data_IF_980502762260
#
_entry.id   IF_980502762260
#
_cell.length_a   1.000
_cell.length_b   1.000
_cell.length_c   1.000
_cell.angle_alpha   90.00
_cell.angle_beta   90.00
_cell.angle_gamma   90.00
#
_symmetry.space_group_name_H-M   'P 1'
#
loop_
_entity.id
_entity.type
_entity.pdbx_description
1 polymer ?
#
# COMPACT_ATOMS: atom_id res chain seq x y z
N UNK A 1 26.47 46.44 -19.67
CA UNK A 1 25.73 46.24 -20.27
C UNK A 1 25.37 45.87 -19.36
N UNK A 2 24.43 45.46 -18.85
CA UNK A 2 24.48 45.10 -19.03
C UNK A 2 23.15 44.52 -18.20
N UNK A 3 22.89 44.45 -17.94
CA UNK A 3 22.33 44.45 -17.39
C UNK A 3 21.40 44.17 -17.58
N UNK A 4 21.36 43.93 -17.78
CA UNK A 4 20.41 43.35 -17.27
C UNK A 4 19.80 42.72 -16.60
N UNK A 5 19.95 42.30 -16.67
CA UNK A 5 19.58 41.52 -16.24
C UNK A 5 18.85 41.53 -15.22
N UNK A 6 18.89 41.96 -15.14
CA UNK A 6 18.12 42.48 -14.37
C UNK A 6 17.01 41.93 -14.29
N UNK A 7 16.87 42.22 -15.09
CA UNK A 7 15.76 41.19 -15.66
C UNK A 7 15.46 40.38 -15.18
N UNK A 8 16.14 39.67 -14.70
CA UNK A 8 16.19 38.93 -13.92
C UNK A 8 14.90 38.40 -13.52
N UNK A 9 14.37 39.28 -12.47
CA UNK A 9 13.89 39.35 -11.55
C UNK A 9 12.85 39.75 -11.89
N UNK A 10 12.75 40.22 -12.57
CA UNK A 10 11.26 39.75 -13.65
C UNK A 10 10.64 38.85 -13.38
N UNK A 11 11.60 38.71 -13.32
CA UNK A 11 10.91 37.23 -13.31
C UNK A 11 10.63 36.91 -12.41
N UNK A 12 11.03 36.99 -11.59
CA UNK A 12 10.43 36.64 -10.70
C UNK A 12 9.63 36.67 -10.37
N UNK A 13 8.95 38.17 -10.40
CA UNK A 13 7.72 38.04 -10.66
C UNK A 13 7.56 37.05 -10.61
N UNK A 14 7.53 36.57 -11.53
CA UNK A 14 7.01 35.75 -12.40
C UNK A 14 6.13 35.23 -11.36
N UNK A 15 6.96 34.64 -10.33
CA UNK A 15 6.74 33.74 -9.97
C UNK A 15 5.76 34.17 -9.50
N UNK A 16 5.79 35.43 -9.10
CA UNK A 16 4.39 35.60 -8.66
C UNK A 16 2.95 34.82 -8.91
N UNK A 17 2.70 34.22 -10.25
CA UNK A 17 1.77 33.82 -9.98
C UNK A 17 1.45 32.89 -8.97
N UNK A 18 1.21 32.99 -8.90
CA UNK A 18 0.43 32.90 -7.48
C UNK A 18 -0.73 32.02 -7.95
N UNK A 19 -0.89 30.94 -8.73
CA UNK A 19 -1.17 30.40 -8.80
C UNK A 19 -2.44 30.38 -7.45
N UNK A 20 -3.60 30.25 -8.09
CA UNK A 20 -3.85 30.67 -6.76
C UNK A 20 -4.33 29.33 -6.60
N UNK A 21 -4.51 28.89 -5.36
CA UNK A 21 -4.66 27.36 -4.64
C UNK A 21 -5.53 26.80 -5.40
N UNK A 22 -4.94 25.57 -5.81
CA UNK A 22 -6.05 24.96 -6.51
C UNK A 22 -6.22 24.01 -5.43
N UNK A 23 -7.66 24.29 -4.97
CA UNK A 23 -7.97 24.07 -4.24
C UNK A 23 -8.41 22.28 -4.39
N UNK A 24 -7.65 21.15 -4.48
CA UNK A 24 -7.56 20.11 -4.77
C UNK A 24 -8.39 19.41 -4.36
N UNK A 25 -9.31 19.06 -5.81
CA UNK A 25 -9.48 17.47 -5.29
C UNK A 25 -8.71 16.87 -5.50
N UNK A 26 -8.16 15.86 -4.48
CA UNK A 26 -7.41 15.60 -4.52
C UNK A 26 -7.29 14.29 -5.54
N UNK A 27 -5.18 14.34 -5.89
CA UNK A 27 -5.02 13.77 -6.99
C UNK A 27 -5.21 12.39 -7.06
N UNK A 28 -5.69 11.80 -8.26
CA UNK A 28 -5.86 10.02 -8.12
C UNK A 28 -4.52 9.82 -7.95
N UNK A 29 -4.39 8.79 -6.66
CA UNK A 29 -3.51 8.39 -6.36
C UNK A 29 -3.16 7.48 -7.11
N UNK A 30 -1.63 7.70 -7.43
CA UNK A 30 -0.77 6.91 -8.35
C UNK A 30 -0.30 5.57 -7.69
N UNK A 31 -0.26 4.39 -8.81
CA UNK A 31 -0.24 2.97 -7.81
C UNK A 31 1.68 3.54 -7.17
N UNK A 32 2.11 4.20 -7.43
CA UNK A 32 3.51 4.53 -6.66
C UNK A 32 3.53 4.91 -5.64
N UNK A 33 2.37 6.20 -5.37
CA UNK A 33 1.98 6.64 -4.17
C UNK A 33 1.36 6.32 -3.42
N UNK A 34 0.45 5.32 -3.71
CA UNK A 34 -0.02 4.05 -2.62
C UNK A 34 1.39 3.07 -2.27
N UNK A 35 1.74 2.70 -2.87
CA UNK A 35 3.00 1.96 -2.55
C UNK A 35 3.91 2.30 -1.64
N UNK A 36 4.05 3.63 -1.76
CA UNK A 36 5.19 4.52 -0.44
C UNK A 36 3.97 5.17 0.94
N UNK A 37 2.91 5.01 0.70
CA UNK A 37 1.95 5.84 2.09
C UNK A 37 1.67 4.01 2.34
N UNK A 38 1.82 3.09 1.76
CA UNK A 38 1.85 1.73 2.55
C UNK A 38 3.12 1.11 2.97
N UNK A 39 4.44 1.61 2.57
CA UNK A 39 5.79 1.27 3.13
C UNK A 39 5.36 2.42 4.59
N UNK A 40 5.13 3.14 4.36
CA UNK A 40 5.28 4.17 5.49
C UNK A 40 4.72 3.60 6.45
N UNK A 41 3.09 2.98 6.55
CA UNK A 41 2.38 2.36 7.26
C UNK A 41 3.03 1.76 7.70
N UNK A 42 3.32 1.09 6.66
CA UNK A 42 4.30 -0.65 7.31
C UNK A 42 5.59 -0.55 8.07
N UNK A 43 6.44 0.46 8.00
CA UNK A 43 7.21 1.30 9.02
C UNK A 43 6.64 1.63 9.98
N UNK A 44 5.26 1.86 10.59
CA UNK A 44 5.13 2.49 11.72
C UNK A 44 4.35 1.37 12.55
N UNK A 45 4.69 0.75 13.11
CA UNK A 45 4.17 -0.12 14.16
C UNK A 45 3.24 0.18 15.21
N UNK A 46 3.76 1.57 15.17
CA UNK A 46 2.61 2.59 16.37
C UNK A 46 1.33 2.50 15.82
N UNK A 47 1.06 2.29 14.61
CA UNK A 47 -0.40 2.78 14.03
C UNK A 47 -1.36 1.13 13.81
N UNK A 48 -0.21 0.60 13.83
CA UNK A 48 -1.14 -1.07 13.70
C UNK A 48 -0.99 -2.21 14.00
N UNK A 49 0.10 -1.83 15.30
CA UNK A 49 0.14 -3.14 16.70
C UNK A 49 -0.87 -3.50 17.24
N UNK A 50 -1.67 -2.35 17.72
CA UNK A 50 -2.31 -2.60 18.71
C UNK A 50 -3.78 -3.75 17.84
N UNK A 51 -3.94 -3.17 16.49
CA UNK A 51 -4.97 -3.74 15.73
C UNK A 51 -4.89 -5.28 15.67
N UNK A 52 -3.47 -5.70 15.85
CA UNK A 52 -3.98 -7.26 15.97
C UNK A 52 -4.01 -8.56 16.57
N UNK A 53 -4.74 -9.25 15.96
CA UNK A 53 -6.20 -9.61 16.99
C UNK A 53 -5.57 -11.45 16.21
N UNK A 54 -5.45 -12.49 16.63
CA UNK A 54 -5.15 -13.28 16.77
C UNK A 54 -6.12 -14.67 16.46
N UNK A 55 -6.91 -15.24 15.73
CA UNK A 55 -7.79 -16.07 15.15
C UNK A 55 -7.42 -17.40 14.93
N UNK A 56 -7.51 -18.65 15.60
CA UNK A 56 -6.96 -19.55 15.45
C UNK A 56 -8.40 -20.16 14.42
N UNK A 57 -9.24 -19.47 14.15
CA UNK A 57 -10.65 -20.26 13.53
C UNK A 57 -10.07 -19.73 12.06
N UNK A 58 -9.35 -18.74 11.50
CA UNK A 58 -9.26 -18.52 10.12
C UNK A 58 -8.62 -16.91 10.18
N UNK A 59 -8.12 -16.59 8.84
CA UNK A 59 -7.71 -14.78 8.55
C UNK A 59 -8.80 -14.22 9.08
N UNK A 60 -8.34 -13.06 9.73
CA UNK A 60 -9.20 -12.05 10.00
C UNK A 60 -8.68 -10.67 9.34
N UNK A 61 -9.58 -9.78 8.87
CA UNK A 61 -9.22 -8.55 7.93
C UNK A 61 -9.86 -7.37 9.01
N UNK A 62 -8.74 -6.62 9.23
CA UNK A 62 -9.04 -5.88 10.21
C UNK A 62 -8.47 -4.26 9.60
N UNK A 63 -9.50 -3.08 9.17
CA UNK A 63 -9.13 -1.96 8.91
C UNK A 63 -8.07 -1.04 9.63
N UNK A 64 -7.21 -0.48 9.41
CA UNK A 64 -6.54 0.24 10.00
C UNK A 64 -7.34 1.76 9.16
N UNK A 65 -7.17 2.28 10.31
CA UNK A 65 -7.73 3.98 10.78
C UNK A 65 -6.98 4.78 10.43
N UNK A 66 -7.44 6.02 9.97
CA UNK A 66 -6.25 6.87 9.39
C UNK A 66 -5.91 6.32 7.89
N UNK A 67 -5.85 5.27 7.42
CA UNK A 67 -5.26 4.61 6.47
C UNK A 67 -6.42 4.38 5.25
N UNK A 68 -7.28 5.12 4.69
CA UNK A 68 -8.54 4.34 3.82
C UNK A 68 -8.25 4.01 2.92
N UNK A 69 -8.79 2.28 2.92
CA UNK A 69 -8.15 0.99 2.17
C UNK A 69 -7.41 0.48 2.03
N UNK A 70 -6.81 0.37 3.56
CA UNK A 70 -5.74 -0.17 3.90
C UNK A 70 -6.25 -1.04 4.76
N UNK A 71 -5.98 -2.63 5.01
CA UNK A 71 -5.98 -3.11 5.95
C UNK A 71 -5.33 -4.39 6.44
N UNK A 72 -5.09 -4.64 7.75
CA UNK A 72 -4.44 -6.04 7.87
C UNK A 72 -5.03 -7.19 7.82
N UNK A 73 -4.12 -8.25 7.19
CA UNK A 73 -4.72 -9.97 7.51
C UNK A 73 -4.01 -10.29 7.91
N UNK A 74 -4.94 -10.77 9.33
CA UNK A 74 -3.82 -11.65 10.48
C UNK A 74 -4.54 -12.82 10.15
N UNK A 75 -4.02 -13.80 10.08
CA UNK A 75 -4.21 -15.28 9.80
C UNK A 75 -3.21 -16.55 10.48
N UNK A 76 -3.77 -17.76 10.57
CA UNK A 76 -3.07 -18.79 11.01
C UNK A 76 -2.43 -19.44 10.57
N UNK A 77 -1.01 -19.99 10.63
CA UNK A 77 -0.64 -21.04 10.01
C UNK A 77 -1.66 -22.10 8.93
N UNK A 78 -1.34 -22.11 8.05
CA UNK A 78 -1.81 -23.15 6.67
C UNK A 78 -3.44 -22.40 6.24
N UNK A 79 -3.46 -21.17 6.43
CA UNK A 79 -4.79 -20.64 5.91
C UNK A 79 -4.32 -19.83 4.85
N UNK A 80 -5.58 -19.93 4.82
CA UNK A 80 -5.17 -19.61 2.89
C UNK A 80 -6.49 -17.83 3.15
N UNK A 81 -6.41 -17.28 1.80
CA UNK A 81 -7.58 -15.82 2.15
C UNK A 81 -6.78 -15.66 0.90
N UNK A 82 -8.51 -15.30 0.02
CA UNK A 82 -7.97 -14.75 -1.25
C UNK A 82 -8.30 -13.09 -1.18
N UNK A 83 -7.34 -12.78 -1.96
CA UNK A 83 -7.56 -11.18 -2.01
C UNK A 83 -7.79 -10.56 -3.51
N UNK A 84 -8.05 -9.50 -3.27
CA UNK A 84 -8.12 -8.36 -4.01
C UNK A 84 -7.65 -6.97 -4.16
N UNK A 85 -6.74 -7.18 -3.12
CA UNK A 85 -5.71 -5.77 -3.46
C UNK A 85 -5.11 -5.27 -4.49
N UNK A 86 -4.57 -4.23 -4.68
CA UNK A 86 -3.67 -3.47 -4.87
C UNK A 86 -2.17 -3.86 -5.11
N UNK A 87 -2.09 -4.05 -3.76
CA UNK A 87 -0.62 -4.08 -3.27
C UNK A 87 -0.77 -4.59 -1.59
N UNK A 88 0.39 -4.96 -0.80
CA UNK A 88 0.63 -5.94 -0.33
C UNK A 88 2.13 -6.13 0.48
N UNK A 89 2.20 -6.07 1.56
CA UNK A 89 3.20 -6.26 2.05
C UNK A 89 3.67 -7.12 3.39
N UNK A 90 4.74 -7.88 3.81
CA UNK A 90 4.34 -8.71 4.90
C UNK A 90 5.01 -7.30 5.89
N UNK A 91 4.28 -7.82 7.48
CA UNK A 91 4.75 -7.32 8.50
C UNK A 91 5.21 -8.06 9.59
N UNK A 92 4.67 -9.02 9.73
CA UNK A 92 5.26 -10.43 10.51
C UNK A 92 4.87 -11.42 10.29
N UNK A 93 5.81 -12.70 10.48
CA UNK A 93 5.68 -14.13 9.76
C UNK A 93 6.05 -14.29 8.38
N UNK A 94 5.40 -15.82 8.14
CA UNK A 94 5.68 -15.77 6.52
C UNK A 94 4.16 -16.26 5.63
N UNK A 95 4.39 -15.50 4.35
CA UNK A 95 3.32 -15.32 3.60
C UNK A 95 3.42 -15.85 1.92
N UNK A 96 3.40 -16.13 1.74
CA UNK A 96 3.26 -16.74 0.08
C UNK A 96 2.18 -16.70 -0.59
N UNK A 97 1.86 -15.62 -2.03
CA UNK A 97 1.02 -15.29 -2.54
C UNK A 97 1.13 -15.89 -3.76
N UNK A 98 0.05 -16.12 -4.36
CA UNK A 98 0.23 -17.10 -5.54
C UNK A 98 -1.00 -16.21 -6.55
N UNK A 99 -0.76 -15.76 -7.75
CA UNK A 99 -1.63 -15.28 -8.81
C UNK A 99 -2.32 -16.70 -9.82
N UNK A 100 -3.41 -15.56 -10.16
CA UNK A 100 -4.03 -16.46 -11.13
C UNK A 100 -5.49 -17.11 -10.11
N UNK A 101 -6.62 -17.75 -10.84
CA UNK A 101 -7.77 -17.84 -9.90
C UNK A 101 -7.95 -18.88 -9.09
N UNK A 102 -7.15 -20.20 -9.75
CA UNK A 102 -6.98 -21.23 -8.64
C UNK A 102 -6.05 -21.50 -7.90
N UNK A 103 -4.99 -20.02 -7.51
CA UNK A 103 -3.48 -20.45 -6.57
C UNK A 103 -2.93 -20.93 -7.65
N UNK A 104 -2.97 -21.14 -8.90
CA UNK A 104 -2.05 -22.37 -9.31
C UNK A 104 -0.84 -21.58 -10.06
N UNK A 105 -1.02 -20.33 -10.60
CA UNK A 105 -0.09 -19.04 -10.72
C UNK A 105 1.47 -19.00 -9.98
N UNK A 106 2.13 -18.29 -10.67
CA UNK A 106 3.56 -17.84 -9.80
C UNK A 106 3.43 -17.53 -8.25
N UNK A 107 4.43 -18.35 -7.35
CA UNK A 107 4.35 -18.14 -6.38
C UNK A 107 5.41 -16.98 -5.63
N UNK A 108 4.78 -16.11 -5.04
CA UNK A 108 6.15 -15.24 -4.39
C UNK A 108 5.60 -14.73 -2.36
N UNK A 109 6.96 -14.99 -2.19
CA UNK A 109 7.47 -14.75 -1.07
C UNK A 109 6.59 -13.12 -0.61
N UNK A 110 5.74 -12.59 0.43
CA UNK A 110 5.83 -11.46 0.46
C UNK A 110 6.93 -11.04 1.63
N UNK A 111 7.78 -10.04 1.61
CA UNK A 111 8.86 -9.80 2.45
C UNK A 111 8.71 -8.47 3.26
N UNK A 112 9.08 -8.51 4.77
CA UNK A 112 9.14 -7.26 5.33
C UNK A 112 10.06 -6.24 4.50
N UNK A 113 8.92 -4.81 4.56
CA UNK A 113 9.75 -3.66 4.00
C UNK A 113 10.12 -3.56 2.39
N UNK A 114 9.14 -4.73 1.70
CA UNK A 114 9.30 -4.53 0.54
C UNK A 114 7.60 -4.52 -0.08
N UNK A 115 7.08 -3.92 -0.94
CA UNK A 115 5.69 -3.68 -1.26
C UNK A 115 5.59 -4.20 -2.73
N UNK A 116 4.83 -4.94 -2.79
CA UNK A 116 4.44 -6.20 -3.99
C UNK A 116 3.27 -4.89 -4.83
N UNK A 117 3.26 -4.93 -5.56
CA UNK A 117 2.15 -4.13 -6.50
C UNK A 117 1.72 -4.86 -7.45
N UNK A 118 0.48 -5.24 -7.11
CA UNK A 118 -0.66 -5.60 -8.39
C UNK A 118 -1.33 -4.75 -9.53
N UNK A 119 -0.61 -4.78 -10.66
CA UNK A 119 -1.31 -3.74 -11.89
C UNK A 119 -2.29 -3.99 -12.46
N UNK A 120 -3.18 -4.65 -12.05
CA UNK A 120 -4.23 -5.14 -12.12
C UNK A 120 -5.15 -6.43 -11.30
N UNK A 121 -6.38 -6.20 -11.31
CA UNK A 121 -7.23 -6.79 -10.29
C UNK A 121 -7.08 -8.47 -10.82
N UNK A 122 -5.94 -8.72 -10.92
CA UNK A 122 -5.78 -10.24 -11.14
C UNK A 122 -6.32 -10.65 -9.65
N UNK A 123 -7.18 -11.74 -9.70
CA UNK A 123 -6.99 -12.81 -8.12
C UNK A 123 -5.93 -13.17 -7.67
N UNK A 124 -5.42 -13.31 -6.34
CA UNK A 124 -4.43 -13.79 -6.06
C UNK A 124 -4.38 -14.28 -4.79
N UNK A 125 -4.04 -14.94 -4.52
CA UNK A 125 -4.68 -15.88 -3.15
C UNK A 125 -3.35 -15.69 -2.30
N UNK A 126 -3.35 -15.77 -1.02
CA UNK A 126 -2.13 -15.58 0.13
C UNK A 126 -2.51 -16.92 1.26
N UNK A 127 -1.06 -17.38 1.38
CA UNK A 127 -1.35 -18.63 2.28
C UNK A 127 -0.21 -18.41 3.54
N UNK A 128 -0.31 -18.48 4.76
CA UNK A 128 0.12 -18.68 5.93
C UNK A 128 1.39 -19.27 5.90
N UNK A 129 2.29 -19.53 5.42
CA UNK A 129 3.62 -20.41 5.58
C UNK A 129 4.42 -20.37 7.08
N UNK A 130 4.82 -21.94 7.05
CA UNK A 130 5.56 -21.86 8.14
C UNK A 130 4.93 -21.96 9.50
N UNK A 131 4.82 -22.27 10.53
CA UNK A 131 4.66 -22.29 11.84
C UNK A 131 3.86 -21.54 12.75
N UNK A 132 3.69 -20.54 12.30
CA UNK A 132 3.13 -18.69 13.14
C UNK A 132 2.27 -18.75 12.32
N UNK A 133 1.60 -17.47 12.71
CA UNK A 133 0.34 -16.68 12.29
C UNK A 133 1.80 -15.53 11.30
N UNK A 134 0.72 -15.23 10.38
CA UNK A 134 1.32 -14.08 9.50
C UNK A 134 0.62 -13.02 9.78
N UNK A 135 1.06 -11.39 9.46
CA UNK A 135 0.48 -10.38 9.62
C UNK A 135 0.49 -10.24 8.27
N UNK A 136 -0.26 -9.69 7.48
CA UNK A 136 0.61 -8.51 6.24
C UNK A 136 -0.40 -7.71 6.18
N UNK A 137 0.08 -6.22 5.40
CA UNK A 137 -1.03 -5.33 5.45
C UNK A 137 -1.64 -5.00 3.47
N UNK A 138 -2.05 -4.53 3.17
CA UNK A 138 -2.38 -4.44 2.20
C UNK A 138 -3.44 -3.35 2.02
N UNK A 139 -3.36 -3.21 0.13
CA UNK A 139 -4.47 -1.47 0.38
C UNK A 139 -4.80 -1.69 -0.74
N UNK A 140 -6.58 -1.26 -0.85
CA UNK A 140 -7.11 -1.44 -2.12
C UNK A 140 -6.59 -0.62 -3.22
N UNK A 141 -7.02 -0.92 -4.66
CA UNK A 141 -6.81 -0.15 -5.30
C UNK A 141 -7.32 1.01 -5.75
N UNK A 142 -6.78 2.06 -5.72
CA UNK A 142 -7.87 3.24 -5.87
C UNK A 142 -8.66 3.03 -7.58
N UNK A 143 -9.38 2.86 -7.01
CA UNK A 143 -10.95 3.77 -8.12
C UNK A 143 -10.78 5.14 -8.35
N UNK A 144 -10.20 5.22 -9.53
CA UNK A 144 -10.74 6.59 -10.15
C UNK A 144 -11.98 6.46 -10.16
N UNK A 145 -12.86 7.36 -9.53
CA UNK A 145 -14.18 7.58 -10.17
C UNK A 145 -14.09 8.84 -10.63
#
# INVERSE_FOLDING_TARGET
MNTDLSVAPEIALLAAPRVPAQTDAPSPRTDGRLAGDLADLAAAPQRWWDLVRFDAGGPLRIPVPGAPGAWLLVAPPGATADCDCGQATALAGEAVETTGPDGTGTARPLRPGRVLVHGTRAPHRLLTAGHGYSVTLHAAVATVR
#
